data_IF_005510075707
#
_entry.id   IF_005510075707
#
_cell.length_a   1.000
_cell.length_b   1.000
_cell.length_c   1.000
_cell.angle_alpha   90.00
_cell.angle_beta   90.00
_cell.angle_gamma   90.00
#
_symmetry.space_group_name_H-M   'P 1'
#
loop_
_entity.id
_entity.type
_entity.pdbx_description
1 polymer ?
#
# COMPACT_ATOMS: atom_id res chain seq x y z
N UNK A 1 24.87 -38.04 10.58
CA UNK A 1 23.96 -38.61 9.47
C UNK A 1 22.57 -37.64 8.86
N UNK A 2 22.62 -37.95 7.41
CA UNK A 2 21.88 -37.15 6.65
C UNK A 2 20.39 -37.02 7.35
N UNK A 3 19.95 -35.87 7.28
CA UNK A 3 18.25 -35.91 7.31
C UNK A 3 17.58 -36.57 6.34
N UNK A 4 16.45 -37.01 6.71
CA UNK A 4 15.37 -37.96 6.00
C UNK A 4 15.14 -36.70 4.53
N UNK A 5 14.85 -35.51 4.78
CA UNK A 5 14.42 -34.52 3.85
C UNK A 5 15.36 -34.31 2.93
N UNK A 6 16.78 -34.20 3.23
CA UNK A 6 17.95 -33.59 2.13
C UNK A 6 17.64 -34.85 1.85
N UNK A 7 17.77 -36.43 2.09
CA UNK A 7 18.38 -37.55 1.71
C UNK A 7 17.50 -37.76 0.38
N UNK A 8 15.66 -37.16 0.59
CA UNK A 8 14.74 -37.73 -0.35
C UNK A 8 15.42 -36.33 -1.77
N UNK A 9 15.41 -35.24 -1.45
CA UNK A 9 15.59 -34.39 -1.80
C UNK A 9 16.49 -34.42 -3.05
N UNK A 10 17.79 -35.04 -2.81
CA UNK A 10 18.58 -34.93 -3.45
C UNK A 10 18.75 -36.36 -4.04
N UNK A 11 18.09 -37.60 -4.03
CA UNK A 11 18.04 -38.34 -4.99
C UNK A 11 16.94 -38.13 -6.03
N UNK A 12 15.73 -37.45 -5.26
CA UNK A 12 15.07 -37.03 -7.00
C UNK A 12 15.51 -36.02 -7.90
N UNK A 13 16.19 -35.41 -6.95
CA UNK A 13 16.90 -34.52 -7.92
C UNK A 13 18.26 -34.95 -9.11
N UNK A 14 18.64 -36.27 -8.38
CA UNK A 14 19.53 -37.61 -9.29
C UNK A 14 18.04 -37.90 -9.94
N UNK A 15 17.60 -38.65 -9.32
CA UNK A 15 16.57 -39.29 -10.92
C UNK A 15 16.19 -38.33 -11.84
N UNK A 16 15.30 -37.16 -11.49
CA UNK A 16 15.33 -35.82 -12.75
C UNK A 16 16.07 -35.97 -13.44
N UNK A 17 17.26 -35.60 -13.18
CA UNK A 17 18.59 -35.22 -14.21
C UNK A 17 19.47 -36.18 -14.84
N UNK A 18 18.80 -38.12 -14.29
CA UNK A 18 19.17 -38.55 -15.31
C UNK A 18 18.84 -39.04 -16.49
N UNK A 19 17.36 -38.76 -16.09
CA UNK A 19 16.63 -38.41 -17.67
C UNK A 19 17.09 -37.64 -18.55
N UNK A 20 17.51 -36.55 -18.20
CA UNK A 20 17.89 -35.99 -19.18
C UNK A 20 19.85 -36.16 -19.75
N UNK A 21 20.31 -36.68 -18.45
CA UNK A 21 22.00 -37.30 -19.18
C UNK A 21 22.53 -38.59 -17.97
N UNK A 22 22.54 -40.07 -18.61
CA UNK A 22 22.65 -41.13 -18.06
C UNK A 22 23.93 -40.91 -17.74
N UNK A 23 25.01 -39.95 -17.24
CA UNK A 23 26.26 -39.69 -16.92
C UNK A 23 25.72 -39.52 -15.10
N UNK A 24 25.18 -38.77 -14.80
CA UNK A 24 24.79 -38.71 -13.53
C UNK A 24 24.31 -40.12 -12.68
N UNK A 25 23.68 -41.08 -13.50
CA UNK A 25 23.64 -42.58 -12.91
C UNK A 25 24.97 -42.74 -12.49
N UNK A 26 25.87 -42.88 -13.45
CA UNK A 26 27.25 -43.27 -13.29
C UNK A 26 27.94 -42.50 -11.89
N UNK A 27 27.86 -40.96 -12.11
CA UNK A 27 28.66 -40.45 -11.21
C UNK A 27 28.75 -40.16 -9.84
N UNK A 28 26.92 -39.93 -9.96
CA UNK A 28 26.66 -39.14 -8.52
C UNK A 28 26.01 -41.03 -7.52
N UNK A 29 26.28 -41.07 -6.81
CA UNK A 29 25.95 -42.28 -5.83
C UNK A 29 24.25 -41.93 -5.63
N UNK A 30 23.70 -43.20 -5.12
CA UNK A 30 22.22 -43.03 -4.58
C UNK A 30 22.75 -42.41 -2.96
N UNK A 31 22.59 -41.16 -2.38
CA UNK A 31 22.72 -41.00 -1.17
C UNK A 31 21.51 -42.15 0.13
N UNK A 32 22.09 -42.48 0.76
CA UNK A 32 21.79 -42.91 1.81
C UNK A 32 22.02 -42.67 3.41
N UNK A 33 21.26 -43.13 4.25
CA UNK A 33 21.76 -42.63 5.75
C UNK A 33 23.45 -43.24 6.22
N UNK A 34 24.23 -44.09 5.56
CA UNK A 34 26.01 -44.56 5.18
C UNK A 34 26.55 -43.89 4.33
N UNK A 35 25.78 -42.78 3.58
CA UNK A 35 26.86 -41.58 2.32
C UNK A 35 27.60 -40.97 3.19
N UNK A 36 28.65 -40.97 2.87
CA UNK A 36 29.62 -40.20 3.17
C UNK A 36 29.86 -38.61 2.41
N UNK A 37 29.50 -37.68 3.13
CA UNK A 37 29.06 -36.53 2.32
C UNK A 37 30.20 -35.96 1.68
N UNK A 38 31.20 -36.00 2.11
CA UNK A 38 33.08 -35.99 1.68
C UNK A 38 32.86 -36.54 0.22
N UNK A 39 32.49 -37.89 0.33
CA UNK A 39 32.54 -38.82 -0.83
C UNK A 39 31.54 -37.83 -2.39
N UNK A 40 30.42 -38.05 -0.92
CA UNK A 40 29.12 -37.39 -2.77
C UNK A 40 29.69 -35.93 -3.09
N UNK A 41 30.14 -34.84 -1.99
CA UNK A 41 30.52 -33.89 -2.38
C UNK A 41 31.68 -33.96 -3.55
N UNK A 42 32.53 -34.55 -3.81
CA UNK A 42 33.75 -35.01 -4.37
C UNK A 42 33.22 -35.74 -6.05
N UNK A 43 32.16 -36.56 -5.79
CA UNK A 43 31.51 -37.11 -6.67
C UNK A 43 30.85 -35.69 -7.34
N UNK A 44 30.12 -35.06 -6.94
CA UNK A 44 29.31 -33.73 -7.45
C UNK A 44 30.59 -32.80 -8.23
N UNK A 45 31.19 -32.17 -7.06
CA UNK A 45 32.30 -31.48 -7.74
C UNK A 45 33.23 -31.84 -9.04
N UNK A 46 33.34 -33.29 -9.21
CA UNK A 46 33.98 -34.24 -10.72
C UNK A 46 33.25 -33.97 -11.35
N UNK A 47 32.03 -33.57 -11.77
CA UNK A 47 31.17 -33.46 -12.68
C UNK A 47 31.84 -32.79 -14.01
N UNK A 48 31.52 -32.93 -14.87
CA UNK A 48 31.66 -31.58 -15.77
C UNK A 48 31.01 -30.32 -15.80
N UNK A 49 31.60 -29.16 -15.82
CA UNK A 49 30.86 -27.95 -15.60
C UNK A 49 29.34 -27.36 -15.43
N UNK A 50 28.81 -28.14 -17.00
CA UNK A 50 27.57 -27.80 -17.23
C UNK A 50 26.57 -28.70 -16.50
N UNK A 51 26.73 -30.23 -16.11
CA UNK A 51 26.30 -30.97 -15.58
C UNK A 51 26.13 -30.67 -13.87
N UNK A 52 27.34 -30.37 -13.15
CA UNK A 52 27.47 -29.63 -12.17
C UNK A 52 26.84 -28.32 -11.58
N UNK A 53 26.97 -27.59 -12.56
CA UNK A 53 26.03 -26.16 -12.94
C UNK A 53 24.25 -27.32 -12.91
N UNK A 54 23.94 -27.51 -13.34
CA UNK A 54 22.48 -28.21 -13.46
C UNK A 54 22.07 -29.03 -12.31
N UNK A 55 22.79 -29.55 -11.62
CA UNK A 55 22.91 -30.46 -10.24
C UNK A 55 22.43 -29.11 -9.35
N UNK A 56 23.46 -28.28 -8.98
CA UNK A 56 23.31 -27.14 -8.08
C UNK A 56 22.16 -26.57 -8.38
N UNK A 57 21.89 -25.95 -9.41
CA UNK A 57 20.73 -25.19 -10.35
C UNK A 57 19.58 -25.81 -9.52
N UNK A 58 19.36 -27.54 -9.87
CA UNK A 58 18.31 -27.80 -9.33
C UNK A 58 18.08 -28.00 -7.82
N UNK A 59 19.17 -28.15 -7.22
CA UNK A 59 19.48 -28.21 -5.98
C UNK A 59 19.32 -27.03 -5.16
N UNK A 60 19.46 -25.91 -5.46
CA UNK A 60 18.95 -25.04 -4.70
C UNK A 60 17.59 -23.95 -4.94
N UNK A 61 16.76 -24.63 -5.93
CA UNK A 61 15.59 -24.49 -6.42
C UNK A 61 14.76 -25.52 -5.86
N UNK A 62 14.98 -26.26 -5.73
CA UNK A 62 14.46 -27.45 -4.69
C UNK A 62 14.65 -27.06 -3.33
N UNK A 63 15.45 -26.41 -3.11
CA UNK A 63 15.46 -26.53 -1.13
C UNK A 63 14.81 -24.78 -1.12
N UNK A 64 15.25 -24.09 -2.33
CA UNK A 64 14.05 -22.81 -2.22
C UNK A 64 12.59 -23.47 -2.06
N UNK A 65 12.59 -24.48 -2.35
CA UNK A 65 10.44 -24.61 -2.45
C UNK A 65 10.16 -25.42 -1.42
N UNK A 66 11.39 -26.02 -0.69
CA UNK A 66 11.41 -26.83 0.92
C UNK A 66 11.69 -25.59 1.97
N UNK A 67 10.77 -26.11 2.07
CA UNK A 67 10.40 -24.91 3.79
C UNK A 67 10.97 -25.86 5.05
N UNK A 68 11.99 -26.08 5.03
CA UNK A 68 12.88 -25.74 6.59
C UNK A 68 12.64 -25.15 7.13
N UNK A 69 12.60 -25.86 8.54
CA UNK A 69 12.29 -25.53 9.81
C UNK A 69 13.60 -23.84 10.26
N UNK A 70 13.22 -22.60 9.39
CA UNK A 70 14.02 -21.97 10.20
C UNK A 70 13.15 -21.02 10.67
N UNK A 71 14.13 -19.92 11.29
CA UNK A 71 13.34 -18.58 12.02
C UNK A 71 13.62 -17.91 10.82
N UNK A 72 12.35 -17.55 10.16
CA UNK A 72 11.67 -16.90 9.27
C UNK A 72 11.24 -15.98 9.85
N UNK A 73 11.69 -14.35 9.37
CA UNK A 73 10.70 -13.51 9.50
C UNK A 73 9.02 -13.48 8.94
N UNK A 74 8.41 -13.62 10.08
CA UNK A 74 6.78 -13.87 10.45
C UNK A 74 6.38 -12.39 9.93
N UNK A 75 5.58 -12.11 8.63
CA UNK A 75 5.21 -10.83 8.67
C UNK A 75 4.27 -10.43 8.99
N UNK A 76 3.80 -10.21 10.30
CA UNK A 76 2.64 -9.94 10.86
C UNK A 76 1.41 -9.53 9.94
N UNK A 77 1.70 -8.40 9.00
CA UNK A 77 0.91 -7.75 8.02
C UNK A 77 0.41 -8.70 6.17
N UNK A 78 0.97 -10.29 6.68
CA UNK A 78 0.53 -10.78 5.34
C UNK A 78 -0.42 -10.69 5.30
N UNK A 79 -1.83 -11.13 6.24
CA UNK A 79 -3.12 -11.19 6.14
C UNK A 79 -3.26 -9.92 4.79
N UNK A 80 -2.99 -8.95 5.01
CA UNK A 80 -3.37 -7.55 4.17
C UNK A 80 -2.79 -8.09 2.78
N UNK A 81 -2.13 -8.75 2.29
CA UNK A 81 -1.67 -9.56 1.02
C UNK A 81 -3.38 -9.87 0.19
N UNK A 82 -3.54 -9.46 -0.66
CA UNK A 82 -4.66 -9.92 -1.72
C UNK A 82 -4.31 -10.91 -2.45
N UNK A 83 -5.66 -10.71 -3.65
CA UNK A 83 -5.10 -12.12 -4.77
C UNK A 83 -4.32 -11.50 -5.38
N UNK A 84 -2.99 -13.05 -6.60
CA UNK A 84 -1.96 -12.51 -7.30
C UNK A 84 -2.71 -12.30 -8.57
N UNK A 85 -1.90 -11.15 -9.24
CA UNK A 85 -2.37 -11.00 -10.29
C UNK A 85 -1.39 -11.91 -11.48
N UNK A 86 -2.55 -12.12 -12.10
CA UNK A 86 -3.06 -12.79 -13.24
C UNK A 86 -1.10 -12.43 -14.14
N UNK A 87 0.02 -13.06 -15.44
CA UNK A 87 0.50 -12.56 -15.72
C UNK A 87 -0.14 -11.39 -16.99
N UNK A 88 0.28 -10.68 -17.12
CA UNK A 88 -0.30 -9.41 -18.15
C UNK A 88 -1.27 -8.71 -17.75
N UNK A 89 -1.80 -8.94 -16.74
CA UNK A 89 -3.42 -8.29 -16.01
C UNK A 89 -2.71 -7.17 -15.22
N UNK A 90 -3.28 -5.98 -15.43
CA UNK A 90 -3.07 -4.76 -15.04
C UNK A 90 -4.10 -4.91 -13.63
N UNK A 91 -4.03 -4.71 -12.31
CA UNK A 91 -4.61 -4.27 -11.25
C UNK A 91 -5.85 -2.99 -11.52
N UNK A 92 -6.91 -3.68 -11.53
CA UNK A 92 -8.14 -2.91 -11.57
C UNK A 92 -9.31 -3.08 -10.09
N UNK A 93 -9.75 -1.52 -9.80
CA UNK A 93 -10.34 -1.68 -8.99
C UNK A 93 -11.94 -0.91 -9.27
N UNK A 94 -13.11 -1.81 -9.50
CA UNK A 94 -14.56 -1.01 -9.77
C UNK A 94 -15.12 -0.87 -8.90
N UNK A 95 -15.44 0.23 -8.98
CA UNK A 95 -16.49 0.83 -7.62
C UNK A 95 -17.79 1.30 -8.32
N UNK A 96 -18.75 0.80 -8.10
CA UNK A 96 -20.47 0.85 -8.91
C UNK A 96 -21.18 1.67 -7.32
N UNK A 97 -21.64 3.02 -7.67
CA UNK A 97 -22.05 3.71 -6.38
C UNK A 97 -23.48 3.12 -6.18
N UNK A 98 -24.28 3.22 -5.24
CA UNK A 98 -25.62 2.93 -4.87
C UNK A 98 -26.55 3.76 -5.84
N UNK A 99 -27.89 2.98 -6.49
CA UNK A 99 -28.52 3.74 -7.53
C UNK A 99 -29.75 4.52 -6.28
N UNK A 100 -29.91 5.86 -7.39
CA UNK A 100 -30.78 6.70 -6.19
C UNK A 100 -32.09 6.56 -6.66
N UNK A 101 -33.02 6.22 -5.27
CA UNK A 101 -34.50 6.14 -5.56
C UNK A 101 -34.84 7.89 -6.02
N UNK A 102 -35.96 7.48 -6.74
CA UNK A 102 -36.78 8.88 -7.27
C UNK A 102 -38.21 8.56 -6.49
N UNK A 103 -38.76 9.13 -6.25
CA UNK A 103 -40.46 9.65 -6.08
C UNK A 103 -41.22 9.52 -6.62
N UNK A 104 -42.27 7.73 -6.75
CA UNK A 104 -42.45 7.60 -7.76
C UNK A 104 -43.90 8.37 -8.19
N UNK A 105 -43.93 8.99 -9.35
CA UNK A 105 -44.98 10.17 -9.77
C UNK A 105 -45.69 9.27 -10.88
N UNK A 106 -46.41 8.83 -11.30
CA UNK A 106 -47.71 8.15 -12.44
C UNK A 106 -47.42 9.38 -13.31
N UNK A 107 -47.21 10.93 -13.53
CA UNK A 107 -47.68 11.97 -14.11
C UNK A 107 -46.17 12.29 -14.62
N UNK A 108 -45.11 11.49 -14.49
CA UNK A 108 -43.56 12.00 -14.64
C UNK A 108 -43.58 11.02 -15.96
N UNK A 109 -44.37 11.57 -17.32
CA UNK A 109 -43.50 10.72 -18.31
C UNK A 109 -42.35 11.03 -18.64
N UNK A 110 -41.61 12.35 -18.58
CA UNK A 110 -40.17 12.81 -18.70
C UNK A 110 -39.47 11.43 -18.46
N UNK A 111 -39.51 11.07 -17.22
CA UNK A 111 -39.00 10.01 -16.03
C UNK A 111 -39.24 8.92 -16.64
N UNK A 112 -40.50 8.70 -17.60
CA UNK A 112 -40.76 7.02 -17.82
C UNK A 112 -39.48 6.43 -18.75
N UNK A 113 -39.17 8.15 -19.48
CA UNK A 113 -38.13 7.48 -20.89
C UNK A 113 -37.06 7.77 -20.20
N UNK A 114 -36.72 8.37 -19.21
CA UNK A 114 -34.84 8.92 -19.02
C UNK A 114 -34.32 7.63 -19.19
N UNK A 115 -33.03 7.84 -19.27
CA UNK A 115 -32.19 7.08 -19.37
C UNK A 115 -31.43 7.57 -17.40
N UNK A 116 -31.25 5.85 -17.18
CA UNK A 116 -30.79 5.93 -15.86
C UNK A 116 -29.38 5.34 -15.69
N UNK A 117 -28.35 5.81 -15.83
CA UNK A 117 -27.15 5.21 -15.95
C UNK A 117 -26.41 5.10 -15.05
N UNK A 118 -25.72 4.00 -14.55
CA UNK A 118 -24.59 3.69 -13.03
C UNK A 118 -24.02 4.29 -13.20
N UNK A 119 -23.44 4.93 -12.10
CA UNK A 119 -22.37 5.83 -11.50
C UNK A 119 -21.10 4.43 -11.16
N UNK A 120 -20.30 4.33 -11.79
CA UNK A 120 -19.08 3.68 -12.07
C UNK A 120 -17.88 4.26 -12.05
N UNK A 121 -16.97 3.81 -10.65
CA UNK A 121 -15.37 4.70 -11.01
C UNK A 121 -14.49 3.41 -11.06
N UNK A 122 -13.51 3.82 -11.20
CA UNK A 122 -12.58 2.64 -11.95
C UNK A 122 -10.63 3.52 -11.04
N UNK A 123 -10.56 2.78 -10.43
CA UNK A 123 -8.80 2.74 -9.93
C UNK A 123 -8.07 1.54 -10.65
N UNK A 124 -6.52 1.77 -11.18
CA UNK A 124 -5.94 1.06 -12.03
C UNK A 124 -5.01 1.14 -10.45
N UNK A 125 -4.27 -0.07 -10.32
CA UNK A 125 -3.05 -0.11 -9.64
C UNK A 125 -1.39 -0.82 -10.22
N UNK A 126 -0.73 0.06 -10.22
CA UNK A 126 0.34 -0.15 -10.95
C UNK A 126 1.35 -0.72 -10.07
N UNK A 127 2.27 -1.83 -10.86
CA UNK A 127 3.37 -2.12 -10.37
C UNK A 127 4.76 -1.47 -10.05
N UNK A 128 4.89 -1.25 -8.79
CA UNK A 128 5.82 0.04 -8.20
C UNK A 128 6.09 -0.81 -7.26
N UNK A 129 6.99 -2.01 -7.26
CA UNK A 129 7.94 -3.17 -6.80
C UNK A 129 8.75 -4.23 -7.53
N UNK A 130 9.54 -3.98 -8.07
CA UNK A 130 10.50 -4.92 -8.62
C UNK A 130 12.25 -5.00 -8.64
N UNK A 131 11.96 -6.07 -7.30
CA UNK A 131 13.24 -6.27 -6.90
C UNK A 131 13.80 -7.31 -6.60
N UNK A 132 15.39 -7.71 -6.81
CA UNK A 132 15.98 -8.88 -7.08
C UNK A 132 16.68 -8.86 -5.34
N UNK A 133 16.70 -9.78 -5.04
CA UNK A 133 17.56 -10.60 -3.97
C UNK A 133 19.13 -11.14 -4.11
N UNK A 134 20.06 -11.05 -4.43
CA UNK A 134 20.96 -11.83 -4.94
C UNK A 134 21.54 -12.05 -3.43
N UNK A 135 22.11 -13.86 -3.64
CA UNK A 135 23.57 -14.55 -3.19
C UNK A 135 24.12 -15.02 -3.86
N UNK A 136 25.50 -14.78 -3.47
CA UNK A 136 26.50 -15.63 -4.37
C UNK A 136 27.21 -16.89 -3.67
N UNK A 137 27.32 -17.94 -4.24
CA UNK A 137 27.70 -19.62 -3.44
C UNK A 137 29.07 -18.96 -4.07
N UNK A 138 29.76 -19.44 -3.45
CA UNK A 138 31.06 -19.90 -3.41
C UNK A 138 31.75 -20.79 -3.39
N UNK A 139 32.28 -21.69 -4.93
CA UNK A 139 32.78 -22.94 -4.88
C UNK A 139 33.94 -23.16 -3.28
N UNK A 140 34.71 -22.83 -3.00
CA UNK A 140 35.42 -22.75 -2.02
C UNK A 140 34.44 -23.15 -0.93
N UNK A 141 33.53 -22.29 -0.30
CA UNK A 141 32.14 -22.30 0.90
C UNK A 141 31.29 -23.89 0.29
N UNK A 142 31.22 -23.93 -0.84
CA UNK A 142 30.58 -25.44 -1.33
C UNK A 142 31.38 -26.49 -0.67
N UNK A 143 32.46 -26.21 -1.13
CA UNK A 143 33.23 -27.37 -1.13
C UNK A 143 33.71 -27.47 0.60
N UNK A 144 33.78 -26.77 1.76
CA UNK A 144 33.82 -26.69 3.24
C UNK A 144 32.58 -27.07 3.45
N UNK A 145 31.25 -26.57 2.86
CA UNK A 145 30.06 -27.31 3.50
C UNK A 145 30.30 -28.81 3.82
N UNK A 146 30.61 -29.76 2.15
CA UNK A 146 30.71 -31.26 2.15
C UNK A 146 31.29 -31.75 3.45
N UNK A 147 31.89 -30.94 4.40
CA UNK A 147 33.04 -31.47 5.60
C UNK A 147 31.94 -33.07 5.95
N UNK A 148 30.76 -32.35 6.84
CA UNK A 148 29.37 -33.21 7.10
C UNK A 148 28.27 -32.56 6.76
N UNK A 149 26.96 -33.92 6.91
CA UNK A 149 25.90 -33.11 5.98
C UNK A 149 24.76 -32.29 6.96
N UNK A 150 25.69 -32.20 8.45
CA UNK A 150 24.34 -31.06 8.86
C UNK A 150 25.33 -29.61 8.20
N UNK A 151 26.63 -29.35 8.04
CA UNK A 151 27.34 -28.42 7.63
C UNK A 151 26.69 -27.96 6.29
N UNK A 152 26.40 -28.83 5.60
CA UNK A 152 25.83 -28.85 3.92
C UNK A 152 24.53 -28.29 3.95
N UNK A 153 23.11 -28.71 5.19
CA UNK A 153 22.18 -28.37 5.27
C UNK A 153 22.09 -26.89 5.79
N UNK A 154 22.43 -26.72 7.13
CA UNK A 154 22.94 -25.73 7.60
C UNK A 154 23.33 -24.61 6.51
N UNK A 155 24.08 -24.75 5.40
CA UNK A 155 24.64 -23.59 4.40
C UNK A 155 23.81 -23.64 3.43
N UNK A 156 23.00 -24.59 2.64
CA UNK A 156 22.01 -24.76 2.24
C UNK A 156 20.92 -23.80 2.93
N UNK A 157 20.52 -23.91 4.07
CA UNK A 157 19.39 -23.20 4.75
C UNK A 157 19.73 -22.06 4.82
N UNK A 158 20.94 -21.13 4.92
CA UNK A 158 21.31 -20.29 5.24
C UNK A 158 20.86 -19.01 4.19
N UNK A 159 21.44 -19.85 2.63
CA UNK A 159 21.28 -19.36 1.66
C UNK A 159 19.25 -19.02 1.43
N UNK A 160 18.87 -20.12 1.57
CA UNK A 160 17.13 -20.01 1.53
C UNK A 160 16.62 -18.64 2.22
N UNK A 161 17.19 -19.19 3.55
CA UNK A 161 16.57 -18.08 4.79
C UNK A 161 17.22 -16.96 4.54
N UNK A 162 18.31 -16.16 3.77
CA UNK A 162 18.64 -14.92 3.56
C UNK A 162 17.53 -14.10 2.13
N UNK A 163 17.78 -15.44 1.28
CA UNK A 163 16.52 -14.83 0.55
C UNK A 163 15.18 -14.52 0.81
N UNK A 164 14.60 -15.16 1.52
CA UNK A 164 13.70 -15.01 1.52
C UNK A 164 12.98 -13.99 2.89
N UNK A 165 14.16 -13.85 3.72
CA UNK A 165 13.65 -13.18 4.91
C UNK A 165 13.80 -11.49 4.33
N UNK A 166 15.23 -11.53 3.09
CA UNK A 166 15.20 -9.72 2.31
C UNK A 166 13.82 -9.51 2.08
N UNK A 167 12.82 -10.99 1.35
CA UNK A 167 11.69 -10.35 0.80
C UNK A 167 10.75 -10.06 1.86
N UNK A 168 10.27 -10.72 2.85
CA UNK A 168 9.41 -10.81 3.95
C UNK A 168 9.70 -9.82 4.71
N UNK A 169 10.75 -9.14 4.69
CA UNK A 169 11.14 -7.95 5.76
C UNK A 169 10.91 -6.80 4.88
N UNK A 170 11.21 -6.71 3.65
CA UNK A 170 10.32 -5.73 2.44
C UNK A 170 9.17 -5.65 1.94
N UNK A 171 8.67 -6.78 2.54
CA UNK A 171 7.07 -6.53 2.12
C UNK A 171 6.05 -6.26 4.03
N UNK A 172 7.06 -6.35 4.78
CA UNK A 172 6.01 -5.64 6.42
C UNK A 172 7.18 -4.06 5.74
N UNK A 173 8.17 -3.83 5.48
CA UNK A 173 8.60 -2.05 5.29
C UNK A 173 7.53 -1.52 4.64
N UNK A 174 7.44 -2.05 3.16
CA UNK A 174 6.41 -1.76 1.99
C UNK A 174 5.07 -1.28 2.20
N UNK A 175 4.41 -2.40 3.19
CA UNK A 175 3.31 -2.36 3.52
C UNK A 175 3.15 -0.83 4.91
N UNK A 176 3.55 -1.21 5.79
CA UNK A 176 4.13 -0.31 6.65
C UNK A 176 4.08 1.40 5.83
N UNK A 177 5.09 1.59 4.80
CA UNK A 177 4.95 2.77 4.00
C UNK A 177 4.11 3.14 3.31
N UNK A 178 2.64 2.46 2.72
CA UNK A 178 1.69 2.40 2.54
C UNK A 178 1.08 3.56 3.00
N UNK A 179 0.87 3.30 4.44
CA UNK A 179 0.44 3.76 5.38
C UNK A 179 0.94 5.46 6.01
N UNK A 180 2.40 5.38 6.16
CA UNK A 180 2.78 7.12 5.66
C UNK A 180 2.98 7.44 4.72
N UNK A 181 2.97 7.06 3.57
CA UNK A 181 2.69 7.24 2.22
C UNK A 181 1.30 8.22 2.13
N UNK A 182 0.14 7.44 2.22
CA UNK A 182 -1.16 7.83 2.33
C UNK A 182 -1.00 9.18 3.39
N UNK A 183 -0.78 9.28 4.35
CA UNK A 183 -0.49 10.30 5.00
C UNK A 183 -0.19 11.34 4.36
N UNK A 184 1.37 11.17 4.05
CA UNK A 184 2.33 12.46 3.36
C UNK A 184 1.66 13.23 2.34
N UNK A 185 0.61 12.23 1.65
CA UNK A 185 0.00 12.28 0.12
C UNK A 185 -1.31 13.31 0.47
N UNK A 186 -1.77 13.16 1.96
CA UNK A 186 -3.24 13.58 2.30
C UNK A 186 -4.00 12.73 1.41
N UNK A 187 -3.84 11.41 1.04
CA UNK A 187 -4.41 11.10 0.09
C UNK A 187 -5.60 9.37 0.94
N UNK A 188 -5.42 10.03 1.99
CA UNK A 188 -6.65 9.61 3.44
C UNK A 188 -7.83 10.43 3.85
N UNK A 189 -8.68 9.83 4.55
CA UNK A 189 -9.74 10.80 5.26
C UNK A 189 -8.64 11.07 6.97
N UNK A 190 -8.50 12.24 7.13
CA UNK A 190 -7.27 12.41 8.70
C UNK A 190 -8.42 13.57 9.80
N UNK A 191 -8.16 13.18 10.88
CA UNK A 191 -8.40 13.76 12.04
C UNK A 191 -7.13 14.57 13.11
N UNK A 192 -7.20 16.36 13.30
CA UNK A 192 -6.33 16.13 14.80
C UNK A 192 -6.63 15.58 15.94
N UNK A 193 -5.96 14.63 16.67
CA UNK A 193 -5.81 14.15 18.25
C UNK A 193 -4.89 15.19 18.19
N UNK A 194 -5.03 16.11 19.57
CA UNK A 194 -3.97 16.72 20.62
C UNK A 194 -4.01 15.57 21.82
N UNK A 195 -2.21 15.47 22.10
CA UNK A 195 -2.29 14.91 23.27
C UNK A 195 -1.34 16.20 24.18
N UNK A 196 -1.17 16.19 25.11
CA UNK A 196 -0.20 17.42 25.74
C UNK A 196 0.74 17.03 26.14
N UNK A 197 1.41 15.53 25.88
CA UNK A 197 2.03 15.24 25.66
C UNK A 197 1.97 13.92 25.23
N UNK A 198 2.18 14.17 23.63
CA UNK A 198 2.35 12.71 23.03
C UNK A 198 3.44 11.31 23.32
N UNK A 199 4.32 11.81 24.29
CA UNK A 199 5.44 11.05 24.72
C UNK A 199 4.82 10.01 26.33
N UNK A 200 3.90 10.76 27.13
CA UNK A 200 3.14 10.29 28.61
C UNK A 200 1.92 11.32 28.32
N UNK A 201 1.23 10.49 27.63
CA UNK A 201 -0.07 10.95 27.42
C UNK A 201 -1.10 10.63 28.93
N UNK A 202 -1.74 11.71 29.00
CA UNK A 202 -2.85 11.55 30.59
C UNK A 202 -3.57 10.19 30.18
N UNK A 203 -4.10 9.74 31.32
CA UNK A 203 -5.53 8.45 31.02
C UNK A 203 -6.62 9.02 30.63
N UNK A 204 -6.71 10.22 30.67
CA UNK A 204 -8.21 10.80 30.70
C UNK A 204 -8.22 11.39 28.95
N UNK A 205 -6.76 11.44 28.15
CA UNK A 205 -6.22 11.73 26.62
C UNK A 205 -6.60 10.28 26.34
N UNK A 206 -5.95 8.99 27.11
CA UNK A 206 -5.85 7.87 26.00
C UNK A 206 -7.25 7.54 26.62
N UNK A 207 -8.21 7.81 26.89
CA UNK A 207 -9.75 7.28 27.29
C UNK A 207 -10.51 7.95 26.32
N UNK A 208 -10.30 9.63 25.70
CA UNK A 208 -10.78 10.05 24.80
C UNK A 208 -10.44 9.58 23.12
N UNK A 209 -9.20 9.56 23.40
CA UNK A 209 -8.14 9.00 22.09
C UNK A 209 -9.05 7.62 21.30
N UNK A 210 -9.55 6.44 22.49
CA UNK A 210 -9.79 5.24 22.59
C UNK A 210 -11.61 5.40 22.14
N UNK A 211 -12.23 6.42 23.02
CA UNK A 211 -13.65 6.79 22.36
C UNK A 211 -13.52 7.08 20.64
N UNK A 212 -12.98 7.92 20.32
CA UNK A 212 -13.18 8.39 18.95
C UNK A 212 -12.68 7.47 17.66
N UNK A 213 -11.91 5.97 18.36
CA UNK A 213 -11.50 5.05 17.13
C UNK A 213 -12.80 4.24 17.73
N UNK A 214 -13.78 4.40 18.76
CA UNK A 214 -14.54 3.33 19.05
C UNK A 214 -15.91 4.06 17.62
N UNK A 215 -15.80 5.39 17.73
CA UNK A 215 -16.82 5.76 17.15
C UNK A 215 -16.12 5.58 15.72
N UNK A 216 -15.59 6.20 15.12
CA UNK A 216 -15.05 6.24 13.59
C UNK A 216 -15.31 4.42 13.10
N UNK A 217 -14.99 3.35 14.43
CA UNK A 217 -15.78 2.05 13.97
C UNK A 217 -16.68 1.88 13.60
N UNK A 218 -17.77 2.50 14.57
CA UNK A 218 -18.95 2.26 14.25
C UNK A 218 -19.65 3.34 13.17
N UNK A 219 -19.22 4.15 12.85
CA UNK A 219 -19.07 5.22 11.91
C UNK A 219 -18.88 4.35 10.17
N UNK A 220 -17.91 3.39 10.53
CA UNK A 220 -18.00 2.19 9.30
C UNK A 220 -18.86 1.67 8.77
N UNK A 221 -19.50 1.38 9.75
CA UNK A 221 -20.96 0.38 9.37
C UNK A 221 -21.58 0.54 8.82
N UNK A 222 -21.84 1.89 8.40
CA UNK A 222 -22.94 2.92 8.31
C UNK A 222 -22.81 3.36 6.63
N UNK A 223 -23.67 3.76 5.62
CA UNK A 223 -23.65 3.98 4.41
C UNK A 223 -22.65 5.64 4.43
N UNK A 224 -21.45 6.31 4.38
CA UNK A 224 -21.43 6.79 4.51
C UNK A 224 -20.37 8.11 3.11
N UNK A 225 -20.06 8.76 2.86
CA UNK A 225 -19.09 9.71 1.93
C UNK A 225 -17.85 10.30 2.76
N UNK A 226 -18.08 9.61 4.14
CA UNK A 226 -16.86 10.74 4.90
C UNK A 226 -15.30 10.11 4.86
N UNK A 227 -15.33 8.38 4.63
CA UNK A 227 -14.44 7.82 5.21
C UNK A 227 -13.23 7.27 3.80
N UNK A 228 -13.83 7.08 3.29
CA UNK A 228 -13.57 7.14 1.77
C UNK A 228 -12.07 8.22 1.27
N UNK A 229 -11.55 8.05 0.21
CA UNK A 229 -10.12 9.03 -0.26
C UNK A 229 -10.64 9.73 -1.73
N UNK A 230 -11.75 9.20 -1.95
CA UNK A 230 -12.38 9.29 -3.85
C UNK A 230 -12.38 11.24 -3.80
N UNK A 231 -13.22 11.42 -2.93
CA UNK A 231 -12.99 13.34 -3.06
C UNK A 231 -11.86 14.00 -3.05
N UNK A 232 -10.90 13.32 -1.80
CA UNK A 232 -9.42 14.26 -2.10
C UNK A 232 -8.49 14.32 -2.80
N UNK A 233 -8.81 12.64 -3.49
CA UNK A 233 -7.46 12.44 -4.33
C UNK A 233 -8.00 12.64 -5.79
N UNK A 234 -8.79 13.41 -6.37
CA UNK A 234 -8.94 14.14 -7.86
C UNK A 234 -10.58 13.07 -8.17
N UNK A 235 -11.29 12.70 -7.27
CA UNK A 235 -12.60 11.80 -7.49
C UNK A 235 -13.59 13.24 -8.52
N UNK A 236 -13.55 12.72 -9.90
CA UNK A 236 -14.37 13.55 -10.25
C UNK A 236 -16.11 12.90 -10.27
N UNK A 237 -17.07 13.91 -10.45
CA UNK A 237 -18.31 13.33 -10.45
C UNK A 237 -18.95 13.01 -8.83
N UNK A 238 -19.85 11.91 -8.48
CA UNK A 238 -20.52 12.24 -7.55
C UNK A 238 -19.83 11.41 -6.42
N UNK A 239 -19.77 11.58 -5.23
CA UNK A 239 -19.20 11.38 -4.02
C UNK A 239 -19.13 9.78 -3.86
N UNK A 240 -18.43 8.74 -3.02
CA UNK A 240 -18.77 7.50 -3.34
C UNK A 240 -19.21 7.31 -1.54
N UNK A 241 -20.46 6.30 -2.17
CA UNK A 241 -20.76 6.30 -0.83
C UNK A 241 -20.09 4.24 -0.36
N UNK A 242 -19.53 4.38 0.62
CA UNK A 242 -18.55 3.50 0.99
C UNK A 242 -19.10 2.61 2.90
N UNK A 243 -19.14 1.45 2.63
CA UNK A 243 -19.19 0.79 4.37
C UNK A 243 -18.58 -0.02 4.40
N UNK A 244 -18.57 -0.73 5.84
CA UNK A 244 -17.62 -1.63 6.15
C UNK A 244 -18.05 -2.59 6.93
N UNK A 245 -17.68 -3.85 6.64
CA UNK A 245 -18.32 -4.97 7.81
C UNK A 245 -17.47 -5.23 8.80
N UNK A 246 -17.83 -5.01 9.78
CA UNK A 246 -16.83 -5.28 11.24
C UNK A 246 -16.15 -6.40 11.18
N UNK A 247 -16.22 -6.93 10.91
CA UNK A 247 -15.04 -8.43 10.70
C UNK A 247 -13.60 -7.83 9.65
N UNK A 248 -14.38 -6.78 8.43
CA UNK A 248 -12.76 -6.44 7.79
C UNK A 248 -12.06 -5.07 7.97
N UNK A 249 -12.83 -4.58 9.84
CA UNK A 249 -11.87 -3.35 10.10
C UNK A 249 -10.70 -3.83 10.84
N UNK A 250 -9.77 -3.02 10.66
CA UNK A 250 -8.69 -3.45 11.19
C UNK A 250 -7.95 -1.77 11.94
N UNK A 251 -7.52 -1.97 13.24
CA UNK A 251 -6.62 -0.61 13.54
C UNK A 251 -5.12 -0.89 13.76
N UNK A 252 -4.10 0.13 13.38
CA UNK A 252 -2.91 0.02 13.29
C UNK A 252 -2.84 1.12 14.29
N UNK A 253 -1.29 0.96 15.30
CA UNK A 253 -1.31 1.87 16.24
C UNK A 253 0.63 1.70 16.67
N UNK A 254 1.20 2.91 16.43
CA UNK A 254 2.22 2.60 16.82
C UNK A 254 2.62 1.90 18.48
N UNK A 255 3.65 0.91 18.40
CA UNK A 255 4.14 0.33 19.77
C UNK A 255 4.74 1.44 20.84
N UNK A 256 4.59 2.31 20.65
CA UNK A 256 5.07 3.50 21.69
C UNK A 256 3.68 4.11 22.01
N UNK A 257 2.02 4.20 21.38
CA UNK A 257 1.09 4.59 22.05
C UNK A 257 0.24 3.64 22.48
N UNK A 258 0.58 2.17 21.74
CA UNK A 258 -0.01 0.85 22.33
C UNK A 258 0.58 0.81 23.90
N UNK A 259 1.70 0.94 24.09
CA UNK A 259 2.11 0.50 25.58
C UNK A 259 1.58 1.43 26.64
N UNK A 260 0.85 2.53 26.09
CA UNK A 260 0.29 3.25 27.38
C UNK A 260 -1.33 2.77 26.97
N UNK A 261 -1.58 2.16 26.07
CA UNK A 261 -3.21 2.13 26.16
C UNK A 261 -3.36 0.66 26.72
N UNK A 262 -4.23 0.45 27.57
CA UNK A 262 -4.26 -0.51 28.80
C UNK A 262 -5.89 -1.40 27.21
N UNK A 263 -5.40 -3.14 26.99
CA UNK A 263 -5.66 -3.68 26.08
C UNK A 263 -7.28 -3.85 26.45
N UNK A 264 -7.75 -4.38 27.65
CA UNK A 264 -9.29 -4.24 28.28
C UNK A 264 -9.94 -3.41 27.83
N UNK A 265 -9.57 -1.83 27.93
CA UNK A 265 -10.31 -0.63 27.13
C UNK A 265 -10.55 -0.79 26.34
N UNK A 266 -9.57 -0.93 25.15
CA UNK A 266 -9.67 -1.01 24.37
C UNK A 266 -10.84 -2.59 23.90
N UNK A 267 -10.52 -3.34 23.94
CA UNK A 267 -11.56 -4.46 23.56
C UNK A 267 -13.12 -3.85 24.54
N UNK A 268 -13.38 -3.36 25.70
CA UNK A 268 -14.29 -2.89 25.82
C UNK A 268 -15.21 -1.54 25.06
N UNK A 269 -14.20 -1.39 24.58
CA UNK A 269 -14.40 0.38 23.76
C UNK A 269 -15.09 -0.27 22.36
N UNK A 270 -14.53 -1.20 21.65
CA UNK A 270 -14.61 -2.24 20.81
C UNK A 270 -16.22 -3.04 20.63
N UNK A 271 -16.41 -3.45 22.17
CA UNK A 271 -17.42 -4.39 22.28
C UNK A 271 -16.93 -5.96 21.69
N UNK A 272 -15.59 -6.03 21.83
CA UNK A 272 -15.24 -7.68 21.21
C UNK A 272 -14.74 -8.21 22.63
N UNK A 273 -14.99 -9.38 22.57
CA UNK A 273 -13.81 -9.96 23.77
C UNK A 273 -11.89 -9.64 23.49
N UNK A 274 -10.93 -10.38 23.86
CA UNK A 274 -9.60 -9.38 24.10
C UNK A 274 -9.11 -10.09 22.69
N UNK A 275 -9.19 -11.46 22.85
CA UNK A 275 -8.90 -12.30 21.43
C UNK A 275 -9.41 -11.66 20.31
N UNK A 276 -10.64 -11.42 20.23
CA UNK A 276 -11.03 -10.70 18.58
C UNK A 276 -10.92 -9.30 18.59
N UNK A 277 -10.09 -8.97 19.46
CA UNK A 277 -9.82 -7.47 19.98
C UNK A 277 -8.18 -7.76 18.82
N UNK A 278 -7.07 -8.32 19.66
CA UNK A 278 -6.19 -8.82 19.71
C UNK A 278 -6.13 -9.21 17.83
N UNK A 279 -6.71 -9.98 17.39
CA UNK A 279 -6.65 -10.21 16.13
C UNK A 279 -7.37 -9.35 14.78
N UNK A 280 -7.84 -8.00 14.91
CA UNK A 280 -7.97 -6.79 14.52
C UNK A 280 -6.69 -5.10 14.65
N UNK A 281 -6.15 -5.33 15.85
CA UNK A 281 -5.11 -4.31 16.00
C UNK A 281 -3.73 -5.19 15.98
N UNK A 282 -3.22 -4.53 14.77
CA UNK A 282 -1.80 -4.26 14.14
C UNK A 282 -0.92 -3.37 15.10
N UNK A 283 0.31 -3.87 15.98
CA UNK A 283 1.03 -2.95 16.62
C UNK A 283 2.29 -3.18 15.60
N UNK A 284 2.78 -1.73 15.26
CA UNK A 284 3.64 -1.75 14.79
C UNK A 284 4.87 -0.73 15.15
N UNK A 285 6.32 -0.96 14.92
CA UNK A 285 7.40 -0.25 15.61
C UNK A 285 7.54 1.42 15.62
N UNK A 286 7.02 1.63 14.04
CA UNK A 286 7.10 3.03 14.56
C UNK A 286 6.21 3.38 12.62
N UNK A 287 5.38 4.66 12.22
CA UNK A 287 5.09 5.06 10.77
C UNK A 287 6.24 5.76 10.05
N UNK A 288 7.30 5.82 10.74
CA UNK A 288 8.26 6.25 10.13
C UNK A 288 8.99 5.75 8.53
N UNK A 289 9.63 6.37 8.07
CA UNK A 289 10.05 5.49 7.01
C UNK A 289 11.47 5.94 6.62
N UNK A 290 12.48 4.73 6.82
CA UNK A 290 13.91 4.73 6.78
C UNK A 290 14.03 4.23 5.25
N UNK A 291 16.17 4.62 4.75
CA UNK A 291 15.93 4.05 4.03
C UNK A 291 17.06 3.09 4.09
N UNK A 292 18.07 2.19 2.82
CA UNK A 292 18.73 1.17 3.27
C UNK A 292 19.22 1.24 4.06
N UNK A 293 20.06 2.41 4.54
CA UNK A 293 21.29 2.79 5.18
C UNK A 293 20.48 3.00 6.85
N UNK A 294 19.25 3.19 6.68
CA UNK A 294 19.00 3.14 8.04
C UNK A 294 18.73 4.80 8.11
N UNK A 295 18.50 5.97 7.18
CA UNK A 295 18.47 7.21 7.33
C UNK A 295 17.15 7.44 7.55
N UNK A 296 16.37 8.04 8.37
CA UNK A 296 15.31 7.97 8.19
C UNK A 296 14.84 9.64 6.73
N UNK A 297 13.86 8.86 6.34
CA UNK A 297 13.60 9.73 5.14
C UNK A 297 11.77 10.64 5.46
N UNK A 298 11.16 10.14 5.86
CA UNK A 298 10.08 10.29 6.66
C UNK A 298 9.88 10.37 8.60
N UNK A 299 9.29 11.15 8.97
CA UNK A 299 8.98 11.40 10.47
C UNK A 299 7.27 11.32 10.42
N UNK A 300 7.11 9.59 10.47
CA UNK A 300 5.79 9.57 11.37
C UNK A 300 5.08 9.66 12.44
N UNK A 301 5.78 10.65 13.37
CA UNK A 301 5.57 10.67 14.89
C UNK A 301 4.25 11.33 15.09
N UNK A 302 3.79 11.96 14.05
CA UNK A 302 1.89 12.95 13.76
C UNK A 302 0.96 11.59 13.62
N UNK A 303 1.36 10.15 13.03
CA UNK A 303 0.32 9.15 13.01
C UNK A 303 0.42 8.56 14.35
N UNK A 304 -1.01 8.83 14.35
CA UNK A 304 -1.13 7.62 16.37
C UNK A 304 -1.93 6.40 15.82
N UNK A 305 -2.72 6.71 15.00
CA UNK A 305 -3.30 5.56 14.51
C UNK A 305 -4.27 5.74 12.86
N UNK A 306 -4.29 4.25 12.12
CA UNK A 306 -4.94 4.27 11.18
C UNK A 306 -6.05 3.23 11.61
N UNK A 307 -7.07 3.91 11.52
CA UNK A 307 -8.18 2.44 10.93
C UNK A 307 -8.93 2.57 9.61
N UNK A 308 -9.27 1.28 9.45
CA UNK A 308 -9.28 0.76 7.73
C UNK A 308 -9.95 -0.20 7.86
N UNK A 309 -10.46 -0.48 6.56
CA UNK A 309 -11.20 -1.46 6.13
C UNK A 309 -9.75 -2.37 5.19
N UNK A 310 -9.57 -3.85 5.75
CA UNK A 310 -9.17 -4.65 5.33
C UNK A 310 -8.35 -4.43 3.57
N UNK A 311 -9.71 -4.41 2.83
CA UNK A 311 -9.44 -4.20 1.30
C UNK A 311 -9.31 -2.49 1.07
N UNK A 312 -8.49 -1.37 2.19
CA UNK A 312 -8.16 -0.42 1.82
C UNK A 312 -6.66 -1.00 1.28
N UNK A 313 -5.92 -1.98 1.67
CA UNK A 313 -4.42 -2.81 0.96
C UNK A 313 -5.15 -2.63 0.08
N UNK A 314 -4.09 -2.92 -0.81
CA UNK A 314 -4.08 -3.30 -2.85
C UNK A 314 -2.64 -4.23 -2.59
N UNK A 315 -2.11 -4.93 -1.89
CA UNK A 315 -0.70 -5.77 -1.88
C UNK A 315 -1.07 -6.66 -3.26
N UNK A 316 -0.43 -7.23 -3.90
CA UNK A 316 -0.78 -8.24 -4.95
C UNK A 316 0.75 -8.77 -5.76
N UNK A 317 0.86 -9.53 -5.51
CA UNK A 317 2.13 -10.50 -5.96
C UNK A 317 1.62 -10.80 -7.69
N UNK A 318 3.07 -10.15 -8.63
CA UNK A 318 2.82 -10.35 -9.95
C UNK A 318 3.23 -11.53 -10.54
N UNK A 319 4.47 -11.78 -9.60
CA UNK A 319 4.93 -12.88 -9.87
C UNK A 319 6.28 -12.85 -8.70
N UNK A 320 6.77 -14.18 -8.81
CA UNK A 320 8.02 -14.61 -7.67
C UNK A 320 8.71 -15.66 -8.24
N UNK A 321 10.12 -15.92 -8.77
CA UNK A 321 10.66 -16.38 -9.47
C UNK A 321 12.25 -16.43 -8.92
N UNK A 322 12.95 -17.81 -9.44
CA UNK A 322 14.26 -17.67 -9.55
C UNK A 322 15.50 -17.69 -10.52
N UNK A 323 16.30 -16.67 -10.43
CA UNK A 323 17.49 -16.71 -11.80
C UNK A 323 18.50 -17.15 -11.40
N UNK A 324 19.75 -17.44 -12.19
CA UNK A 324 20.64 -17.87 -11.63
C UNK A 324 21.61 -17.86 -12.92
N UNK A 325 23.00 -17.59 -12.16
CA UNK A 325 24.18 -17.39 -12.99
C UNK A 325 25.37 -17.84 -12.27
N UNK A 326 26.11 -19.27 -13.66
CA UNK A 326 27.61 -19.16 -13.12
C UNK A 326 28.67 -18.24 -13.62
N UNK A 327 29.12 -17.68 -12.25
CA UNK A 327 30.36 -17.09 -12.88
C UNK A 327 31.89 -17.51 -13.27
N UNK A 328 32.05 -18.18 -13.80
CA UNK A 328 33.53 -19.15 -14.35
C UNK A 328 34.78 -18.02 -14.09
N UNK A 329 34.72 -16.59 -13.87
CA UNK A 329 35.78 -15.93 -13.41
C UNK A 329 36.33 -15.67 -12.12
N UNK A 330 35.10 -15.96 -11.01
CA UNK A 330 35.35 -16.44 -9.39
C UNK A 330 35.11 -17.19 -9.01
N UNK A 331 34.48 -18.36 -9.62
CA UNK A 331 33.88 -19.52 -9.29
C UNK A 331 33.18 -19.53 -8.26
N UNK A 332 31.79 -18.46 -8.86
CA UNK A 332 31.26 -18.56 -7.92
C UNK A 332 29.63 -18.89 -8.79
N UNK A 333 28.47 -19.27 -8.10
CA UNK A 333 26.91 -19.34 -8.67
C UNK A 333 26.76 -17.90 -8.14
N UNK A 334 25.89 -17.27 -8.72
CA UNK A 334 24.71 -16.71 -8.36
C UNK A 334 23.19 -16.96 -8.33
N UNK A 335 22.86 -16.61 -7.06
CA UNK A 335 21.17 -16.84 -7.38
C UNK A 335 20.82 -15.24 -7.15
N UNK A 336 19.25 -15.19 -8.22
CA UNK A 336 18.77 -14.19 -7.61
C UNK A 336 17.37 -14.67 -7.12
N UNK A 337 16.77 -14.39 -5.95
CA UNK A 337 14.85 -14.43 -6.03
C UNK A 337 14.44 -12.83 -6.60
N UNK A 338 13.80 -12.97 -7.88
CA UNK A 338 13.07 -12.05 -8.25
C UNK A 338 11.73 -11.69 -7.69
N UNK A 339 11.40 -10.88 -7.29
CA UNK A 339 9.52 -10.26 -6.57
C UNK A 339 8.87 -9.23 -7.31
N UNK A 340 8.14 -9.51 -8.05
CA UNK A 340 7.63 -8.26 -8.62
C UNK A 340 6.00 -7.97 -7.99
N UNK A 341 5.65 -6.70 -7.34
CA UNK A 341 4.92 -6.73 -7.04
C UNK A 341 4.32 -5.57 -6.95
N UNK A 342 2.96 -5.27 -6.37
CA UNK A 342 1.93 -4.10 -6.89
C UNK A 342 1.64 -3.38 -4.98
N UNK A 343 2.24 -2.46 -4.34
CA UNK A 343 1.98 -1.93 -3.38
C UNK A 343 1.16 -0.96 -3.65
N UNK A 344 -0.08 -0.71 -3.24
CA UNK A 344 -1.40 0.41 -3.91
C UNK A 344 -2.38 0.59 -2.39
N UNK A 345 -2.84 1.43 -2.20
CA UNK A 345 -4.19 1.46 -1.17
C UNK A 345 -5.29 1.82 -2.04
N UNK A 346 -6.47 1.41 -1.71
CA UNK A 346 -7.79 1.66 -2.33
C UNK A 346 -8.29 3.55 -2.27
N UNK A 347 -9.33 3.86 -3.00
CA UNK A 347 -9.37 5.21 -2.53
C UNK A 347 -10.67 5.24 -2.64
N UNK A 348 -11.25 4.01 -2.41
CA UNK A 348 -13.10 3.65 -2.60
C UNK A 348 -13.29 3.18 -1.50
N UNK A 349 -12.62 1.89 -0.55
CA UNK A 349 -12.26 1.46 0.85
C UNK A 349 -11.95 2.44 1.72
N UNK A 350 -13.35 2.59 2.95
CA UNK A 350 -12.85 3.22 4.03
C UNK A 350 -11.66 3.31 4.88
N UNK A 351 -11.30 4.55 5.01
CA UNK A 351 -9.99 4.45 6.05
C UNK A 351 -9.86 5.88 6.39
N UNK A 352 -9.32 5.79 7.72
CA UNK A 352 -9.20 7.07 8.81
C UNK A 352 -8.20 7.26 9.39
N UNK A 353 -7.39 8.47 9.60
CA UNK A 353 -6.15 8.39 10.52
C UNK A 353 -6.60 9.89 11.49
N UNK A 354 -6.33 9.11 12.92
CA UNK A 354 -5.99 10.35 13.94
C UNK A 354 -4.16 10.10 13.76
N UNK A 355 -4.13 12.18 13.65
CA UNK A 355 -2.68 12.65 13.45
C UNK A 355 -2.68 13.75 14.53
N UNK A 356 -1.28 13.77 14.75
CA UNK A 356 -1.20 14.90 15.73
C UNK A 356 -1.18 16.57 14.74
N UNK A 357 -0.79 16.65 13.10
CA UNK A 357 -0.92 17.33 12.41
C UNK A 357 -1.42 17.19 11.01
N UNK A 358 -2.23 17.50 10.37
CA UNK A 358 -2.10 17.22 8.82
C UNK A 358 -1.10 17.74 8.46
N UNK A 359 -0.52 16.91 7.03
CA UNK A 359 0.58 17.15 6.68
C UNK A 359 0.38 18.57 5.34
N UNK A 360 1.53 19.11 5.12
CA UNK A 360 1.00 20.21 4.14
C UNK A 360 1.64 19.74 2.78
N UNK A 361 0.70 19.64 2.06
CA UNK A 361 0.80 19.41 0.67
C UNK A 361 0.57 20.65 -0.48
N UNK A 362 1.87 21.40 -0.78
CA UNK A 362 1.54 22.82 -1.47
C UNK A 362 1.11 22.70 -2.68
N UNK A 363 -0.25 23.45 -3.31
CA UNK A 363 -0.08 23.98 -4.43
C UNK A 363 0.56 23.89 -5.50
N UNK A 364 0.69 23.14 -6.38
CA UNK A 364 1.71 23.58 -7.58
C UNK A 364 1.36 24.24 -8.86
N UNK A 365 0.12 24.20 -8.91
CA UNK A 365 -0.77 24.67 -10.50
C UNK A 365 -2.16 24.86 -9.93
N UNK A 366 -2.84 25.50 -10.48
CA UNK A 366 -4.35 25.59 -10.38
C UNK A 366 -5.18 26.48 -11.72
N UNK A 367 -6.75 25.62 -12.15
CA UNK A 367 -7.16 26.20 -13.00
C UNK A 367 -8.94 26.18 -12.60
N UNK A 368 -9.60 27.39 -13.17
CA UNK A 368 -10.74 27.26 -13.11
C UNK A 368 -11.62 26.62 -14.04
N UNK A 369 -12.64 25.54 -13.73
CA UNK A 369 -13.24 24.65 -14.63
C UNK A 369 -14.02 25.49 -15.58
N UNK A 370 -14.60 27.15 -15.65
CA UNK A 370 -15.19 27.84 -16.28
C UNK A 370 -14.24 28.66 -16.62
N UNK A 371 -14.19 28.34 -18.28
CA UNK A 371 -13.51 29.07 -19.30
C UNK A 371 -14.11 30.89 -19.73
N UNK A 372 -15.20 30.90 -19.35
CA UNK A 372 -15.75 32.17 -19.95
C UNK A 372 -17.54 32.35 -18.86
N UNK A 373 -16.73 32.47 -17.97
CA UNK A 373 -18.14 32.28 -16.92
C UNK A 373 -18.75 33.78 -17.59
N UNK A 374 -20.29 33.52 -17.03
CA UNK A 374 -21.57 34.91 -17.33
C UNK A 374 -22.00 35.28 -16.39
N UNK A 375 -22.55 36.11 -15.82
CA UNK A 375 -23.50 36.35 -14.38
C UNK A 375 -24.34 37.78 -14.83
N UNK A 376 -25.99 37.35 -14.44
CA UNK A 376 -26.55 38.84 -15.43
C UNK A 376 -26.45 40.07 -13.46
N UNK A 377 -26.40 40.98 -13.31
CA UNK A 377 -26.39 41.85 -12.49
C UNK A 377 -27.10 41.62 -11.31
N UNK A 378 -26.93 41.26 -10.03
CA UNK A 378 -28.10 41.15 -8.97
C UNK A 378 -27.79 39.46 -8.97
N UNK A 379 -27.32 38.62 -9.71
CA UNK A 379 -27.77 37.38 -9.77
C UNK A 379 -26.24 37.05 -9.10
N UNK A 380 -26.26 35.31 -8.86
CA UNK A 380 -24.80 35.01 -8.10
C UNK A 380 -24.82 33.46 -9.51
N UNK A 381 -23.49 33.32 -9.57
CA UNK A 381 -22.58 32.04 -10.26
C UNK A 381 -21.72 31.47 -8.94
N UNK A 382 -21.55 29.91 -9.27
CA UNK A 382 -20.21 29.57 -8.52
C UNK A 382 -19.27 28.89 -9.54
N UNK A 383 -18.40 29.23 -9.11
CA UNK A 383 -16.78 29.03 -9.73
C UNK A 383 -16.50 28.07 -9.18
N UNK A 384 -15.91 26.90 -9.80
CA UNK A 384 -15.34 25.90 -9.21
C UNK A 384 -13.29 26.08 -10.01
N UNK A 385 -12.62 25.59 -9.09
CA UNK A 385 -11.04 25.45 -9.07
C UNK A 385 -10.70 23.92 -9.01
N UNK A 386 -9.87 23.86 -9.81
CA UNK A 386 -9.15 22.60 -9.76
C UNK A 386 -7.63 22.56 -9.38
N UNK A 387 -7.06 22.13 -8.35
CA UNK A 387 -5.79 22.35 -8.05
C UNK A 387 -5.09 21.12 -8.21
N UNK A 388 -3.42 21.05 -8.38
CA UNK A 388 -2.33 20.04 -8.57
C UNK A 388 -1.35 20.49 -7.66
N UNK A 389 -1.33 19.25 -6.61
CA UNK A 389 -2.25 18.44 -6.73
C UNK A 389 -3.59 18.11 -6.01
N UNK A 390 -4.60 17.28 -6.38
CA UNK A 390 -5.80 17.77 -6.23
C UNK A 390 -6.31 18.13 -4.65
N UNK A 391 -5.49 16.82 -3.74
CA UNK A 391 -5.35 16.96 -2.17
C UNK A 391 -4.44 17.93 -2.02
N UNK A 392 -3.84 19.06 -2.13
CA UNK A 392 -3.71 19.87 -1.86
C UNK A 392 -4.06 20.65 -0.75
N UNK A 393 -3.62 20.94 0.72
CA UNK A 393 -3.70 21.55 1.88
C UNK A 393 -3.49 22.83 1.93
N UNK A 394 -3.07 23.80 1.14
CA UNK A 394 -3.17 25.25 1.55
C UNK A 394 -4.19 25.88 0.87
N UNK A 395 -4.37 26.99 1.91
CA UNK A 395 -5.56 27.78 2.22
C UNK A 395 -5.70 28.53 0.60
N UNK A 396 -6.87 28.47 -0.02
CA UNK A 396 -7.00 29.55 -1.14
C UNK A 396 -8.21 30.28 -0.84
N UNK A 397 -7.52 31.57 -1.13
CA UNK A 397 -8.11 33.07 -0.90
C UNK A 397 -8.73 33.20 -2.58
N UNK A 398 -9.67 33.93 -2.76
CA UNK A 398 -10.01 34.91 -4.09
C UNK A 398 -10.88 35.92 -3.78
N UNK A 399 -10.05 36.92 -4.49
CA UNK A 399 -10.82 38.09 -5.20
C UNK A 399 -11.05 38.36 -6.40
N UNK A 400 -11.96 39.86 -6.09
CA UNK A 400 -12.35 40.22 -7.35
C UNK A 400 -11.23 41.53 -7.72
N UNK A 401 -10.79 41.76 -8.90
CA UNK A 401 -9.50 42.55 -9.53
C UNK A 401 -10.85 44.06 -9.74
N UNK A 402 -12.26 43.91 -9.81
CA UNK A 402 -12.99 45.33 -9.82
C UNK A 402 -14.31 44.65 -9.06
N UNK A 403 -14.69 45.19 -7.79
CA UNK A 403 -15.31 45.36 -6.93
C UNK A 403 -16.72 45.55 -7.58
N UNK A 404 -16.76 46.80 -7.59
CA UNK A 404 -17.83 47.25 -8.52
C UNK A 404 -18.48 47.04 -10.01
N UNK A 405 -17.98 45.46 -10.18
CA UNK A 405 -18.75 44.93 -11.89
C UNK A 405 -18.75 43.36 -11.05
N UNK A 406 -18.02 42.72 -10.31
CA UNK A 406 -18.28 41.83 -9.34
C UNK A 406 -17.68 41.51 -8.05
N UNK A 407 -17.93 41.04 -6.81
CA UNK A 407 -17.68 40.41 -5.82
C UNK A 407 -17.74 38.89 -5.45
N UNK A 408 -17.00 38.50 -4.97
CA UNK A 408 -16.98 37.11 -4.42
C UNK A 408 -17.11 36.90 -3.29
N UNK A 409 -17.51 35.64 -2.87
CA UNK A 409 -17.55 35.30 -1.17
C UNK A 409 -17.38 33.31 -1.60
N UNK A 410 -16.10 33.47 -0.87
CA UNK A 410 -15.27 31.86 -0.78
C UNK A 410 -16.36 30.93 -0.05
N UNK A 411 -16.68 29.82 -0.63
CA UNK A 411 -17.25 28.71 -0.07
C UNK A 411 -16.58 27.56 0.74
N UNK A 412 -15.56 27.50 -0.49
CA UNK A 412 -14.50 26.75 0.78
C UNK A 412 -13.17 26.69 -0.25
N UNK A 413 -11.99 25.76 -0.50
CA UNK A 413 -11.12 25.95 -0.98
C UNK A 413 -11.02 25.57 -2.44
N UNK A 414 -12.08 25.52 -3.08
CA UNK A 414 -12.11 25.01 -4.62
C UNK A 414 -13.43 25.78 -5.03
N UNK A 415 -14.40 26.32 -4.07
CA UNK A 415 -15.95 27.10 -4.42
C UNK A 415 -15.50 28.34 -4.10
N UNK A 416 -16.02 29.12 -4.93
CA UNK A 416 -15.88 30.78 -5.02
C UNK A 416 -17.79 30.95 -5.49
N UNK A 417 -18.04 31.85 -4.31
CA UNK A 417 -19.59 32.29 -5.27
C UNK A 417 -18.94 33.90 -5.91
N UNK A 418 -19.70 33.85 -7.34
CA UNK A 418 -19.67 35.56 -7.66
C UNK A 418 -20.80 35.99 -7.97
N UNK A 419 -20.88 37.40 -7.08
CA UNK A 419 -22.10 38.06 -7.66
C UNK A 419 -22.08 39.15 -8.19
N UNK A 420 -22.76 39.21 -9.36
CA UNK A 420 -22.78 40.53 -10.27
C UNK A 420 -23.38 41.81 -9.94
N UNK A 421 -22.65 43.10 -10.01
CA UNK A 421 -22.98 44.14 -8.91
C UNK A 421 -23.18 44.93 -10.19
N UNK A 422 -22.47 45.39 -11.56
CA UNK A 422 -22.88 45.79 -12.73
C UNK A 422 -22.22 45.50 -13.83
N UNK A 423 -22.95 46.14 -14.82
CA UNK A 423 -22.32 45.47 -16.30
C UNK A 423 -21.16 45.29 -16.66
N UNK A 424 -20.21 44.62 -17.23
CA UNK A 424 -18.97 44.83 -18.04
C UNK A 424 -18.02 43.75 -16.89
N UNK A 425 -16.75 43.64 -16.95
CA UNK A 425 -16.06 42.59 -16.87
C UNK A 425 -15.13 42.54 -15.24
N UNK A 426 -14.67 41.33 -14.64
CA UNK A 426 -13.99 41.54 -13.75
C UNK A 426 -13.29 39.99 -13.73
N UNK A 427 -11.62 40.01 -13.59
CA UNK A 427 -11.15 39.10 -13.62
C UNK A 427 -11.13 38.38 -11.76
N UNK A 428 -11.40 37.27 -11.73
CA UNK A 428 -11.70 36.50 -10.35
C UNK A 428 -10.09 35.88 -10.44
N UNK A 429 -9.28 35.93 -9.26
CA UNK A 429 -7.93 35.52 -8.95
C UNK A 429 -8.19 34.67 -7.47
N UNK A 430 -7.92 33.54 -7.96
CA UNK A 430 -7.35 32.29 -6.33
C UNK A 430 -6.19 32.35 -6.08
N UNK A 431 -5.44 32.57 -5.00
CA UNK A 431 -4.24 33.23 -4.42
C UNK A 431 -4.21 32.13 -3.12
N UNK A 432 -2.53 31.47 -2.62
CA UNK A 432 -1.95 30.97 -1.83
C UNK A 432 -1.14 32.72 -1.26
N UNK A 433 -1.76 32.76 -0.37
CA UNK A 433 -0.80 33.78 0.47
C UNK A 433 -1.04 34.95 -0.45
N UNK A 434 0.15 35.40 -0.68
CA UNK A 434 -0.13 37.09 -2.08
C UNK A 434 -0.04 36.41 -3.36
N UNK A 435 0.17 35.23 -3.37
CA UNK A 435 0.66 34.39 -4.54
C UNK A 435 -0.41 33.74 -5.93
N UNK A 436 -0.84 35.09 -7.12
CA UNK A 436 -2.02 34.22 -7.52
C UNK A 436 -1.17 32.68 -8.23
N UNK A 437 -2.53 32.07 -8.07
CA UNK A 437 -2.27 30.67 -8.66
C UNK A 437 -3.55 30.33 -9.67
N UNK A 438 -4.09 31.00 -9.55
CA UNK A 438 -5.27 31.17 -11.00
C UNK A 438 -6.30 32.50 -11.30
N UNK A 439 -6.68 32.34 -12.42
CA UNK A 439 -7.11 33.86 -12.63
C UNK A 439 -8.33 33.28 -13.74
N UNK A 440 -9.80 34.22 -13.66
CA UNK A 440 -10.79 33.84 -15.08
C UNK A 440 -11.40 35.05 -14.73
N UNK A 441 -11.79 35.63 -16.39
CA UNK A 441 -12.41 36.92 -16.80
C UNK A 441 -13.94 36.66 -16.05
N UNK A 442 -14.75 36.91 -15.77
CA UNK A 442 -15.91 36.57 -15.98
C UNK A 442 -17.17 37.89 -15.94
N UNK A 443 -18.05 37.51 -17.34
CA UNK A 443 -18.48 38.64 -17.99
C UNK A 443 -20.05 38.59 -16.71
N UNK A 444 -20.49 40.10 -16.51
CA UNK A 444 -21.24 40.25 -16.01
C UNK A 444 -21.92 41.54 -16.96
N UNK A 445 -23.08 40.66 -16.90
CA UNK A 445 -24.27 40.95 -18.17
C UNK A 445 -25.54 42.46 -17.21
N UNK A 446 -26.04 43.38 -18.14
CA UNK A 446 -26.98 43.73 -17.50
C UNK A 446 -28.72 43.14 -17.17
N UNK A 447 -28.61 43.78 -16.15
CA UNK A 447 -29.91 43.23 -15.29
C UNK A 447 -30.83 43.53 -16.33
N UNK A 448 -32.36 42.87 -16.62
CA UNK A 448 -33.33 43.31 -17.40
C UNK A 448 -34.06 44.48 -16.16
#
# INVERSE_FOLDING_TARGET
MISDGLQTALNEIRETLIQDNSLYQEQIPLVNHYTSSQVYGQSLLALPSDMRNKFIQSLVNRIAYTKFVMDYFENPLQELAGDDLPLGAIGQEIYVNPARGRVYNIDDFAGLLARYESDVKAEYSEINFDVQYPVTIIRKELEKAFVSWGDFESFLMGISTSLYNGAYIDDYKYTKKLISNAYRNNAVQMETFTFANASAPTEAELKAFTKKLRETFLNFKSPSTKYNAWSKVGGYGRSIVSWSKPEDIVVFISNKLASELDVDVLANAFNMDRAELMGKVYYIDSFDIYDDEGTRQFDGSNIYALICDKRWFKIRTKDMFMDEFYNANNRSWQQYLNVIKAFNYSLFANAYMLVGAIPSVPVTSAVFNETSPSVVAGEKITLSLTTTPFNATDTITFASGTVGKATVTKIDNRHVEVTGVASGSSTISAKVGDTTIASVSVTVEAGS
#
